data_IF_108554696801
#
_entry.id   IF_108554696801
#
_cell.length_a   1.000
_cell.length_b   1.000
_cell.length_c   1.000
_cell.angle_alpha   90.00
_cell.angle_beta   90.00
_cell.angle_gamma   90.00
#
_symmetry.space_group_name_H-M   'P 1'
#
loop_
_entity.id
_entity.type
_entity.pdbx_description
1 polymer ?
#
# COMPACT_ATOMS: atom_id res chain seq x y z
N UNK A 1 18.57 -65.67 9.95
CA UNK A 1 19.75 -64.59 9.55
C UNK A 1 18.78 -63.24 8.88
N UNK A 2 18.05 -61.97 9.14
CA UNK A 2 17.46 -61.45 8.60
C UNK A 2 17.07 -60.14 8.94
N UNK A 3 17.38 -59.35 10.64
CA UNK A 3 16.76 -58.24 11.13
C UNK A 3 17.60 -57.18 11.08
N UNK A 4 18.68 -57.51 10.37
CA UNK A 4 19.92 -56.15 10.54
C UNK A 4 19.58 -55.37 9.75
N UNK A 5 19.47 -55.59 8.50
CA UNK A 5 19.67 -55.12 7.17
C UNK A 5 18.53 -53.94 7.06
N UNK A 6 16.70 -53.74 7.39
CA UNK A 6 15.80 -53.16 7.06
C UNK A 6 16.16 -52.03 8.25
N UNK A 7 16.32 -52.05 9.35
CA UNK A 7 16.77 -51.05 10.57
C UNK A 7 17.65 -50.26 10.26
N UNK A 8 18.74 -50.24 9.70
CA UNK A 8 20.54 -49.90 9.23
C UNK A 8 20.09 -48.92 8.15
N UNK A 9 18.78 -49.33 6.74
CA UNK A 9 17.84 -48.69 6.04
C UNK A 9 17.26 -47.76 6.57
N UNK A 10 16.54 -47.63 7.10
CA UNK A 10 15.43 -47.09 7.49
C UNK A 10 16.75 -45.44 8.51
N UNK A 11 17.41 -46.02 9.21
CA UNK A 11 17.79 -45.05 10.33
C UNK A 11 18.75 -44.27 9.25
N UNK A 12 19.49 -44.57 7.97
CA UNK A 12 20.10 -44.03 7.19
C UNK A 12 19.06 -42.53 6.26
N UNK A 13 18.10 -43.32 6.27
CA UNK A 13 16.54 -42.68 5.54
C UNK A 13 16.20 -41.48 6.47
N UNK A 14 16.25 -41.69 7.66
CA UNK A 14 15.36 -40.78 8.32
C UNK A 14 16.94 -39.53 8.62
N UNK A 15 18.02 -40.04 9.00
CA UNK A 15 19.06 -38.96 9.30
C UNK A 15 19.48 -38.52 7.99
N UNK A 16 18.78 -38.83 6.62
CA UNK A 16 19.05 -37.78 5.26
C UNK A 16 17.79 -36.84 5.32
N UNK A 17 16.58 -37.22 6.12
CA UNK A 17 15.67 -36.43 5.85
C UNK A 17 15.26 -35.54 6.91
N UNK A 18 16.32 -35.76 8.06
CA UNK A 18 16.45 -34.70 8.94
C UNK A 18 17.56 -33.61 8.65
N UNK A 19 18.59 -33.76 8.26
CA UNK A 19 19.62 -33.28 7.03
C UNK A 19 18.70 -32.35 6.01
N UNK A 20 17.93 -32.78 5.25
CA UNK A 20 17.34 -32.18 4.66
C UNK A 20 16.40 -30.80 4.90
N UNK A 21 15.81 -31.77 6.14
CA UNK A 21 14.88 -30.06 7.02
C UNK A 21 15.50 -29.46 7.57
N UNK A 22 16.84 -29.53 7.83
CA UNK A 22 17.70 -28.72 8.54
C UNK A 22 18.49 -27.74 7.33
N UNK A 23 18.42 -28.51 6.33
CA UNK A 23 19.69 -27.57 5.21
C UNK A 23 18.08 -26.55 5.02
N UNK A 24 16.57 -27.04 4.84
CA UNK A 24 15.63 -26.03 4.32
C UNK A 24 15.29 -25.42 5.19
N UNK A 25 15.14 -25.27 6.75
CA UNK A 25 15.31 -24.17 7.85
C UNK A 25 15.91 -23.47 7.78
N UNK A 26 17.65 -23.87 7.17
CA UNK A 26 18.35 -22.52 7.20
C UNK A 26 18.31 -21.71 6.04
N UNK A 27 17.68 -22.33 4.95
CA UNK A 27 17.38 -21.50 3.64
C UNK A 27 16.48 -20.83 4.26
N UNK A 28 15.23 -21.02 4.90
CA UNK A 28 14.17 -20.48 5.32
C UNK A 28 14.39 -19.34 6.05
N UNK A 29 15.25 -19.08 7.06
CA UNK A 29 15.64 -18.70 7.97
C UNK A 29 16.58 -17.79 7.33
N UNK A 30 17.19 -17.63 6.26
CA UNK A 30 18.03 -17.01 5.90
C UNK A 30 17.32 -16.05 4.72
N UNK A 31 16.71 -16.23 4.38
CA UNK A 31 15.65 -16.04 2.79
C UNK A 31 14.82 -14.62 4.10
N UNK A 32 14.11 -15.00 5.23
CA UNK A 32 13.26 -14.27 6.12
C UNK A 32 14.73 -13.12 6.65
N UNK A 33 15.30 -13.41 6.91
CA UNK A 33 16.45 -11.91 7.74
C UNK A 33 16.54 -11.50 6.37
N UNK A 34 16.85 -11.76 5.26
CA UNK A 34 16.88 -10.81 4.17
C UNK A 34 15.95 -9.86 3.93
N UNK A 35 14.74 -10.85 3.84
CA UNK A 35 13.19 -9.80 3.64
C UNK A 35 13.06 -9.21 4.96
N UNK A 36 13.38 -9.24 5.96
CA UNK A 36 13.48 -8.20 6.91
C UNK A 36 14.46 -7.22 6.82
N UNK A 37 15.92 -6.88 6.54
CA UNK A 37 16.62 -6.09 5.79
C UNK A 37 16.19 -5.61 4.78
N UNK A 38 15.48 -5.86 3.61
CA UNK A 38 14.66 -5.33 2.55
C UNK A 38 13.59 -4.43 3.16
N UNK A 39 12.79 -5.39 4.15
CA UNK A 39 11.73 -3.93 4.68
C UNK A 39 12.04 -2.70 5.52
N UNK A 40 13.31 -2.76 6.23
CA UNK A 40 13.86 -1.67 6.72
C UNK A 40 14.24 -0.87 6.05
N UNK A 41 15.44 -1.21 4.54
CA UNK A 41 15.83 -0.19 3.76
C UNK A 41 14.49 0.10 3.14
N UNK A 42 13.59 -0.07 2.74
CA UNK A 42 12.38 0.47 2.27
C UNK A 42 11.96 2.10 2.84
N UNK A 43 11.85 0.94 4.03
CA UNK A 43 11.19 2.14 5.60
C UNK A 43 12.41 2.76 5.33
N UNK A 44 13.45 2.82 5.30
CA UNK A 44 14.75 4.00 5.47
C UNK A 44 15.00 4.93 4.30
N UNK A 45 14.26 4.03 2.98
CA UNK A 45 14.35 4.84 1.72
C UNK A 45 13.45 6.10 1.69
N UNK A 46 12.32 5.52 1.85
CA UNK A 46 10.82 6.69 2.54
C UNK A 46 11.47 7.72 3.16
N UNK A 47 11.47 7.56 4.11
CA UNK A 47 12.01 8.32 5.14
C UNK A 47 13.20 9.01 4.67
N UNK A 48 13.80 9.20 3.95
CA UNK A 48 15.25 9.91 2.99
C UNK A 48 14.44 10.32 1.95
N UNK A 49 13.54 9.66 1.09
CA UNK A 49 13.11 10.68 0.44
C UNK A 49 11.84 11.47 0.62
N UNK A 50 11.47 11.50 1.77
CA UNK A 50 10.21 12.42 2.70
C UNK A 50 11.56 13.75 2.99
N UNK A 51 12.71 13.38 3.57
CA UNK A 51 13.42 14.75 4.03
C UNK A 51 14.33 15.25 2.47
N UNK A 52 14.28 14.25 1.69
CA UNK A 52 15.13 14.87 0.44
C UNK A 52 13.99 16.15 0.05
N UNK A 53 12.89 15.63 0.14
CA UNK A 53 11.47 16.49 -0.56
C UNK A 53 11.23 17.85 0.29
N UNK A 54 11.39 17.68 1.65
CA UNK A 54 11.03 18.80 2.70
C UNK A 54 12.43 19.79 2.29
N UNK A 55 13.80 19.65 1.98
CA UNK A 55 14.86 20.06 1.74
C UNK A 55 15.39 20.82 0.54
N UNK A 56 14.57 20.35 -0.56
CA UNK A 56 14.40 21.04 -1.72
C UNK A 56 13.22 21.68 -1.79
N UNK A 57 12.05 21.64 -1.11
CA UNK A 57 11.21 22.80 -0.86
C UNK A 57 11.69 23.98 -0.07
N UNK A 58 12.14 23.78 1.48
CA UNK A 58 12.93 24.48 1.53
C UNK A 58 14.03 25.65 0.53
N UNK A 59 14.66 25.08 0.02
CA UNK A 59 15.74 25.87 -0.68
C UNK A 59 14.80 26.61 -2.03
N UNK A 60 13.72 26.08 -2.59
CA UNK A 60 13.04 26.69 -3.41
C UNK A 60 12.23 27.89 -2.48
N UNK A 61 11.84 28.01 -1.86
CA UNK A 61 11.54 28.82 -0.62
C UNK A 61 12.36 30.11 -0.16
N UNK A 62 13.85 29.91 -0.48
CA UNK A 62 14.89 30.55 -0.40
C UNK A 62 15.24 31.57 -1.48
N UNK A 63 14.79 30.64 -2.89
CA UNK A 63 14.95 31.47 -3.89
C UNK A 63 15.91 30.46 -5.21
N UNK A 64 16.49 29.56 -4.83
CA UNK A 64 16.98 28.67 -5.76
C UNK A 64 16.16 28.02 -6.67
N UNK A 65 16.80 28.09 -7.76
CA UNK A 65 15.95 27.56 -9.10
C UNK A 65 16.27 26.40 -9.23
N UNK A 66 15.25 25.47 -9.68
CA UNK A 66 15.23 23.70 -10.10
C UNK A 66 16.54 23.48 -10.90
N UNK A 67 17.19 24.70 -11.75
CA UNK A 67 18.41 23.96 -12.33
C UNK A 67 19.14 23.72 -11.80
N UNK A 68 19.67 24.75 -10.98
CA UNK A 68 20.56 24.97 -10.00
C UNK A 68 20.93 23.95 -8.55
N UNK A 69 19.94 23.86 -8.03
CA UNK A 69 19.32 22.21 -7.38
C UNK A 69 19.79 21.03 -8.09
N UNK A 70 19.30 20.88 -9.18
CA UNK A 70 19.78 19.53 -9.73
C UNK A 70 21.50 19.41 -10.29
N UNK A 71 21.90 20.55 -10.54
CA UNK A 71 22.99 20.56 -11.03
C UNK A 71 23.83 20.48 -9.32
N UNK A 72 23.52 21.10 -8.07
CA UNK A 72 24.06 20.54 -6.71
C UNK A 72 24.01 19.47 -6.65
N UNK A 73 22.98 18.91 -6.71
CA UNK A 73 22.20 17.92 -6.17
C UNK A 73 23.09 16.33 -6.95
N UNK A 74 23.01 16.60 -8.09
CA UNK A 74 22.89 15.40 -9.00
C UNK A 74 22.22 14.71 -9.82
N UNK A 75 21.00 15.27 -8.89
CA UNK A 75 19.52 15.21 -9.48
C UNK A 75 19.02 15.69 -10.82
N UNK A 76 18.19 14.90 -11.41
CA UNK A 76 17.70 15.47 -12.83
C UNK A 76 16.77 16.22 -12.54
N UNK A 77 16.29 17.67 -13.13
CA UNK A 77 15.74 18.43 -13.03
C UNK A 77 14.15 17.59 -12.72
N UNK A 78 13.95 16.89 -13.41
CA UNK A 78 12.80 15.77 -13.38
C UNK A 78 12.41 15.32 -11.71
N UNK A 79 13.86 14.53 -11.52
CA UNK A 79 13.57 14.09 -10.44
C UNK A 79 13.72 14.97 -8.87
N UNK A 80 13.96 16.24 -9.13
CA UNK A 80 13.98 17.37 -8.30
C UNK A 80 12.94 17.82 -8.32
N UNK A 81 12.15 17.72 -9.10
CA UNK A 81 10.46 18.08 -9.51
C UNK A 81 9.51 17.35 -8.86
N UNK A 82 10.18 15.62 -9.00
CA UNK A 82 9.37 14.57 -8.37
C UNK A 82 9.42 14.83 -7.13
N UNK A 83 10.37 14.73 -6.04
CA UNK A 83 10.35 15.17 -4.93
C UNK A 83 9.96 16.07 -4.18
N UNK A 84 9.80 17.42 -4.44
CA UNK A 84 9.13 18.47 -4.18
C UNK A 84 7.69 18.31 -4.54
N UNK A 85 7.21 17.47 -5.71
CA UNK A 85 5.67 16.62 -5.31
C UNK A 85 5.35 16.19 -4.44
N UNK A 86 5.87 15.27 -4.03
CA UNK A 86 5.79 13.93 -3.44
C UNK A 86 5.84 14.44 -2.33
N UNK A 87 6.54 15.52 -1.47
CA UNK A 87 6.93 15.74 -0.39
C UNK A 87 5.56 16.61 0.19
N UNK A 88 4.90 17.60 -0.81
CA UNK A 88 3.70 18.23 -1.00
C UNK A 88 2.19 17.31 -0.67
N UNK A 89 2.23 16.71 -1.15
CA UNK A 89 1.36 15.80 -1.16
C UNK A 89 1.32 14.97 -0.02
N UNK A 90 2.44 14.26 0.43
CA UNK A 90 2.31 13.90 2.10
C UNK A 90 2.18 14.26 3.20
N UNK A 91 2.31 16.21 3.02
CA UNK A 91 1.75 16.85 3.74
C UNK A 91 0.25 17.51 3.94
N UNK A 92 -0.55 17.06 2.79
CA UNK A 92 -1.76 17.04 2.69
C UNK A 92 -2.36 16.01 3.15
N UNK A 93 -2.23 14.60 2.69
CA UNK A 93 -3.00 13.56 3.30
C UNK A 93 -2.19 13.29 5.33
N UNK A 94 -1.60 14.07 6.00
CA UNK A 94 -1.22 13.77 7.62
C UNK A 94 -2.55 14.47 7.91
N UNK A 95 -3.27 15.37 7.33
CA UNK A 95 -4.39 16.35 8.32
C UNK A 95 -5.54 15.54 8.24
N UNK A 96 -5.95 14.69 7.55
CA UNK A 96 -7.17 13.96 7.71
C UNK A 96 -7.48 12.55 8.56
N UNK A 97 -5.96 12.58 9.26
CA UNK A 97 -6.16 11.08 10.26
C UNK A 97 -6.13 11.70 11.68
N UNK A 98 -6.97 12.69 11.75
CA UNK A 98 -8.03 12.70 13.29
C UNK A 98 -9.27 13.59 13.49
N UNK A 99 -9.82 12.58 13.07
CA UNK A 99 -11.48 12.68 13.20
C UNK A 99 -12.06 12.09 13.68
N UNK A 100 -11.58 11.15 14.57
CA UNK A 100 -12.72 10.46 15.32
C UNK A 100 -14.00 11.24 16.17
N UNK A 101 -15.10 10.69 15.40
CA UNK A 101 -16.38 11.25 15.78
C UNK A 101 -17.44 10.50 15.68
N UNK A 102 -17.75 9.25 16.00
CA UNK A 102 -18.73 8.08 16.20
C UNK A 102 -19.85 9.21 16.59
N UNK A 103 -20.74 9.42 15.08
CA UNK A 103 -21.91 9.84 14.98
C UNK A 103 -23.06 8.79 15.14
N UNK A 104 -23.18 8.32 15.99
CA UNK A 104 -24.36 7.13 16.25
C UNK A 104 -25.96 8.17 16.36
N UNK A 105 -26.28 8.47 15.34
CA UNK A 105 -27.62 9.24 15.13
C UNK A 105 -28.72 8.24 15.43
N UNK A 106 -28.98 8.55 16.76
CA UNK A 106 -30.43 7.66 16.91
C UNK A 106 -32.13 8.85 16.52
N UNK A 107 -32.10 8.02 15.66
CA UNK A 107 -33.44 8.93 15.22
C UNK A 107 -34.60 8.28 14.71
N UNK A 108 -34.82 7.85 16.06
CA UNK A 108 -36.85 6.75 15.97
C UNK A 108 -37.95 8.59 15.70
N UNK A 109 -38.74 8.45 14.75
CA UNK A 109 -39.93 8.30 14.10
C UNK A 109 -40.46 8.75 13.15
N UNK A 110 -41.23 7.61 12.56
CA UNK A 110 -42.35 7.42 11.83
C UNK A 110 -43.43 8.64 11.10
N UNK A 111 -43.69 8.38 10.27
CA UNK A 111 -45.39 9.16 9.48
C UNK A 111 -45.90 8.52 8.13
N UNK A 112 -46.63 7.60 8.33
CA UNK A 112 -47.54 7.31 7.79
C UNK A 112 -48.06 8.50 6.00
N UNK A 113 -47.91 8.13 4.88
CA UNK A 113 -48.72 8.08 4.22
C UNK A 113 -49.29 7.18 3.06
N UNK A 114 -50.33 6.45 2.93
CA UNK A 114 -51.35 6.31 1.92
C UNK A 114 -51.17 5.93 0.81
N UNK A 115 -50.93 4.52 0.80
CA UNK A 115 -51.18 4.14 -1.09
C UNK A 115 -52.55 4.35 -1.55
N UNK A 116 -52.29 5.07 -2.12
CA UNK A 116 -53.09 5.28 -3.55
C UNK A 116 -53.35 5.14 -4.77
N UNK A 117 -54.14 4.20 -5.27
CA UNK A 117 -54.17 4.06 -6.51
C UNK A 117 -54.47 4.88 -7.66
N UNK A 118 -53.49 4.91 -9.09
CA UNK A 118 -54.52 5.47 -10.20
C UNK A 118 -53.61 4.39 -10.89
N UNK A 119 -53.75 3.49 -11.85
CA UNK A 119 -53.44 3.37 -13.18
C UNK A 119 -54.48 3.78 -14.35
N UNK A 120 -53.80 4.90 -14.87
CA UNK A 120 -54.76 5.45 -15.77
C UNK A 120 -53.44 4.75 -17.40
N UNK A 121 -53.78 3.77 -18.30
CA UNK A 121 -53.69 3.69 -19.57
C UNK A 121 -54.08 4.70 -20.71
N UNK A 122 -53.67 5.40 -21.42
CA UNK A 122 -53.70 5.31 -22.79
C UNK A 122 -53.14 6.59 -23.54
N UNK A 123 -52.61 6.71 -24.32
CA UNK A 123 -52.19 6.87 -25.81
C UNK A 123 -52.27 8.47 -26.11
N UNK A 124 -51.05 9.00 -26.68
CA UNK A 124 -51.32 9.07 -28.45
C UNK A 124 -50.13 10.04 -28.54
N UNK A 125 -48.89 9.41 -29.15
CA UNK A 125 -48.24 9.82 -29.55
C UNK A 125 -48.26 10.65 -31.13
N UNK A 126 -48.52 11.83 -31.60
CA UNK A 126 -48.95 12.58 -32.60
C UNK A 126 -48.13 13.32 -32.98
N UNK A 127 -46.70 13.12 -33.81
CA UNK A 127 -46.20 13.67 -35.08
C UNK A 127 -46.61 13.80 -35.78
N UNK A 128 -47.24 14.95 -36.21
CA UNK A 128 -47.38 15.88 -37.06
C UNK A 128 -46.58 16.56 -37.75
N UNK A 129 -45.66 16.14 -38.72
CA UNK A 129 -45.38 17.52 -40.26
C UNK A 129 -44.60 16.66 -41.10
N UNK A 130 -45.24 17.13 -42.11
CA UNK A 130 -44.63 17.09 -43.51
C UNK A 130 -44.12 16.67 -44.56
#
# INVERSE_FOLDING_TARGET
>A
MGLAKTDSRSQTARARARQAMAVELERARKRESKLIAVFSAIDAREEAEATLGGALIELRGLGVPQSDLAEMTGLSARDVGAAIRSAKNSEDDNDEASGESESESTGSASEDAETGTAVDSSDSNGASNH
#
